data_IF_510104816897
#
_entry.id   IF_510104816897
#
_cell.length_a   1.000
_cell.length_b   1.000
_cell.length_c   1.000
_cell.angle_alpha   90.00
_cell.angle_beta   90.00
_cell.angle_gamma   90.00
#
_symmetry.space_group_name_H-M   'P 1'
#
loop_
_entity.id
_entity.type
_entity.pdbx_description
1 polymer ?
#
# COMPACT_ATOMS: atom_id res chain seq x y z
N UNK A 1 -24.75 25.03 24.04
CA UNK A 1 -24.92 23.85 23.29
C UNK A 1 -23.74 23.63 22.29
N UNK A 2 -22.24 23.21 22.36
CA UNK A 2 -21.52 23.22 21.35
C UNK A 2 -21.67 22.03 20.39
N UNK A 3 -22.23 22.71 19.00
CA UNK A 3 -22.36 21.38 18.03
C UNK A 3 -20.51 21.46 17.81
N UNK A 4 -20.07 20.24 18.11
CA UNK A 4 -18.70 19.60 18.02
C UNK A 4 -18.82 19.17 16.46
N UNK A 5 -18.72 19.84 15.44
CA UNK A 5 -19.04 19.31 14.42
C UNK A 5 -17.52 18.11 14.51
N UNK A 6 -17.42 16.77 14.49
CA UNK A 6 -16.74 15.98 14.34
C UNK A 6 -16.67 15.56 12.90
N UNK A 7 -15.38 16.35 12.33
CA UNK A 7 -15.23 15.68 10.53
C UNK A 7 -15.33 14.43 10.39
N UNK A 8 -16.42 13.56 9.85
CA UNK A 8 -16.64 12.40 9.36
C UNK A 8 -14.32 11.58 8.94
N UNK A 9 -15.09 10.23 9.55
CA UNK A 9 -13.71 9.73 8.96
C UNK A 9 -13.55 9.55 7.69
N UNK A 10 -12.34 9.23 6.71
CA UNK A 10 -11.71 9.48 5.72
C UNK A 10 -11.60 7.94 5.73
N UNK A 11 -12.60 6.92 4.76
CA UNK A 11 -12.69 5.64 4.31
C UNK A 11 -11.92 5.26 3.14
N UNK A 12 -10.87 4.92 2.43
CA UNK A 12 -10.67 4.19 1.57
C UNK A 12 -9.63 2.85 1.42
N UNK A 13 -10.35 2.33 0.65
CA UNK A 13 -9.59 0.81 0.19
C UNK A 13 -8.96 0.59 -1.24
N UNK A 14 -8.20 -0.38 -1.00
CA UNK A 14 -7.25 -0.94 -2.35
C UNK A 14 -7.65 -2.38 -2.33
N UNK A 15 -8.19 -2.91 -3.53
CA UNK A 15 -7.75 -4.25 -3.91
C UNK A 15 -6.66 -5.16 -3.56
N UNK A 16 -6.74 -6.41 -3.40
CA UNK A 16 -5.76 -7.58 -3.59
C UNK A 16 -5.47 -7.71 -5.28
N UNK A 17 -4.68 -8.35 -5.63
CA UNK A 17 -4.12 -8.52 -6.76
C UNK A 17 -3.89 -10.15 -6.82
N UNK A 18 -3.99 -10.63 -8.82
CA UNK A 18 -3.40 -11.81 -9.05
C UNK A 18 -2.86 -11.31 -10.33
N UNK A 19 -1.53 -11.79 -10.67
CA UNK A 19 -0.91 -11.80 -11.87
C UNK A 19 -1.62 -12.81 -12.62
N UNK A 20 -2.42 -13.05 -13.51
CA UNK A 20 -3.03 -14.21 -14.42
C UNK A 20 -2.14 -14.52 -15.98
N UNK A 21 -1.25 -13.76 -16.13
CA UNK A 21 -0.73 -13.93 -17.03
C UNK A 21 1.16 -13.06 -16.97
N UNK A 22 1.54 -13.61 -17.87
CA UNK A 22 2.90 -12.50 -17.56
C UNK A 22 4.11 -13.57 -16.95
N UNK A 23 3.85 -13.74 -15.59
CA UNK A 23 4.58 -14.50 -14.46
C UNK A 23 6.26 -13.80 -14.18
N UNK A 24 7.08 -14.04 -14.96
CA UNK A 24 8.76 -13.33 -14.37
C UNK A 24 8.68 -12.68 -15.43
N UNK A 25 8.16 -12.34 -17.07
CA UNK A 25 7.77 -11.69 -17.97
C UNK A 25 7.73 -9.87 -17.78
N UNK A 26 6.70 -9.92 -16.44
CA UNK A 26 6.62 -9.17 -16.11
C UNK A 26 7.71 -7.74 -15.61
N UNK A 27 8.34 -8.77 -15.03
CA UNK A 27 10.30 -7.77 -14.30
C UNK A 27 11.25 -6.89 -15.96
N UNK A 28 10.60 -7.61 -17.16
CA UNK A 28 10.88 -7.04 -18.46
C UNK A 28 10.06 -6.22 -18.93
N UNK A 29 10.13 -4.83 -19.45
CA UNK A 29 9.43 -3.84 -19.78
C UNK A 29 9.23 -4.28 -21.39
N UNK A 30 9.31 -4.81 -21.76
CA UNK A 30 8.99 -5.40 -23.31
C UNK A 30 7.89 -6.55 -23.41
N UNK A 31 7.63 -6.94 -22.44
CA UNK A 31 6.43 -7.79 -21.87
C UNK A 31 5.22 -6.97 -21.28
N UNK A 32 4.25 -7.58 -21.26
CA UNK A 32 3.18 -7.59 -20.86
C UNK A 32 2.40 -8.65 -19.88
N UNK A 33 1.84 -8.12 -18.76
CA UNK A 33 1.43 -9.02 -17.63
C UNK A 33 -0.33 -8.66 -17.52
N UNK A 34 -1.15 -9.87 -17.40
CA UNK A 34 -2.77 -9.33 -17.12
C UNK A 34 -3.10 -9.71 -15.71
N UNK A 35 -3.27 -8.57 -14.85
CA UNK A 35 -3.65 -8.36 -13.64
C UNK A 35 -4.71 -8.47 -13.34
N UNK A 36 -5.50 -9.32 -12.43
CA UNK A 36 -6.82 -8.95 -12.25
C UNK A 36 -6.84 -8.65 -10.96
N UNK A 37 -7.79 -8.02 -10.51
CA UNK A 37 -8.23 -6.98 -9.08
C UNK A 37 -9.27 -7.83 -8.01
N UNK A 38 -8.49 -8.31 -7.07
CA UNK A 38 -10.02 -9.26 -6.44
C UNK A 38 -10.29 -8.49 -5.35
N UNK A 39 -11.61 -9.23 -5.26
CA UNK A 39 -12.56 -8.68 -4.53
C UNK A 39 -12.64 -8.41 -3.12
N UNK A 40 -11.15 -9.03 -2.64
CA UNK A 40 -10.26 -8.73 -1.38
C UNK A 40 -9.73 -7.29 -1.30
N UNK A 41 -10.12 -6.35 -0.24
CA UNK A 41 -9.72 -5.15 -0.19
C UNK A 41 -8.73 -5.22 0.90
N UNK A 42 -8.24 -4.00 0.87
CA UNK A 42 -7.40 -3.41 2.60
C UNK A 42 -7.83 -1.90 2.74
N UNK A 43 -7.83 -1.79 3.59
CA UNK A 43 -9.35 -0.52 3.86
C UNK A 43 -7.77 0.28 4.87
N UNK A 44 -7.98 1.48 4.44
CA UNK A 44 -7.19 2.69 5.87
C UNK A 44 -8.84 3.46 6.11
N UNK A 45 -8.59 3.62 7.20
CA UNK A 45 -9.68 4.66 7.93
C UNK A 45 -9.22 5.83 8.54
N UNK A 46 -8.96 7.12 8.62
CA UNK A 46 -8.39 7.99 9.69
C UNK A 46 -9.46 8.99 9.83
N UNK A 47 -9.48 8.85 11.22
CA UNK A 47 -10.12 9.75 11.78
C UNK A 47 -9.11 11.29 12.44
N UNK A 48 -9.85 11.92 12.79
CA UNK A 48 -8.78 13.18 13.58
C UNK A 48 -8.83 12.93 14.70
N UNK A 49 -7.70 13.10 15.47
CA UNK A 49 -7.48 12.90 16.65
C UNK A 49 -8.45 13.64 17.50
N UNK A 50 -7.92 13.98 19.27
CA UNK A 50 -8.28 14.52 20.28
C UNK A 50 -7.91 15.69 20.30
N UNK A 51 -7.07 16.25 19.38
CA UNK A 51 -6.22 17.52 19.66
C UNK A 51 -4.55 16.46 20.52
N UNK A 52 -3.94 15.83 20.19
CA UNK A 52 -3.15 15.01 20.65
C UNK A 52 -2.03 15.45 19.90
N UNK A 53 -1.96 16.55 19.86
CA UNK A 53 -0.29 17.75 19.65
C UNK A 53 0.24 17.22 18.49
N UNK A 54 -0.51 16.92 17.43
CA UNK A 54 0.26 16.36 15.96
C UNK A 54 0.98 14.77 16.33
N UNK A 55 0.28 14.01 17.12
CA UNK A 55 0.52 13.00 17.24
C UNK A 55 0.21 11.59 16.11
N UNK A 56 0.27 10.88 15.95
CA UNK A 56 -0.15 9.93 14.89
C UNK A 56 0.17 8.69 15.48
N UNK A 57 -1.54 7.98 15.87
CA UNK A 57 -1.81 6.49 16.19
C UNK A 57 -1.67 5.51 14.92
N UNK A 58 -1.33 4.27 14.85
CA UNK A 58 -1.68 3.40 13.87
C UNK A 58 -2.59 2.16 14.40
N UNK A 59 -3.61 1.78 13.98
CA UNK A 59 -3.95 0.41 14.86
C UNK A 59 -4.51 -0.74 13.86
N UNK A 60 -3.89 -1.83 13.35
CA UNK A 60 -4.16 -2.89 12.88
C UNK A 60 -4.55 -4.13 13.52
N UNK A 61 -5.90 -4.01 14.03
CA UNK A 61 -6.30 -4.59 15.07
C UNK A 61 -6.41 -6.08 14.86
N UNK A 62 -5.99 -7.04 13.58
CA UNK A 62 -5.60 -8.11 13.29
C UNK A 62 -4.58 -8.87 13.95
N UNK A 63 -4.12 -8.11 14.78
CA UNK A 63 -2.45 -8.57 15.20
C UNK A 63 -2.41 -8.59 16.22
N UNK A 64 -1.64 -9.01 17.22
CA UNK A 64 -1.04 -8.78 18.35
C UNK A 64 -0.13 -7.82 18.64
N UNK A 65 0.48 -7.20 17.32
CA UNK A 65 1.67 -6.11 17.79
C UNK A 65 1.15 -5.08 16.77
N UNK A 66 -0.07 -5.14 16.65
CA UNK A 66 -0.67 -4.20 15.42
C UNK A 66 -0.83 -2.63 15.10
N UNK A 67 -0.04 -2.03 16.86
CA UNK A 67 -0.21 -0.56 17.31
C UNK A 67 1.36 0.28 17.15
N UNK A 68 1.27 1.53 16.08
CA UNK A 68 2.17 2.29 16.13
C UNK A 68 1.81 3.53 16.75
N UNK A 69 2.87 4.42 17.07
CA UNK A 69 2.66 5.34 17.67
C UNK A 69 3.75 6.15 16.75
N UNK A 70 3.60 7.80 16.53
CA UNK A 70 4.28 8.17 15.40
C UNK A 70 4.36 10.00 16.34
N UNK A 71 5.69 10.10 16.39
CA UNK A 71 5.19 11.91 16.42
C UNK A 71 5.90 12.47 15.23
N UNK A 72 5.63 13.35 14.54
CA UNK A 72 5.72 13.73 13.22
C UNK A 72 6.33 15.35 13.68
N UNK A 73 7.85 15.62 13.47
CA UNK A 73 8.52 16.87 13.06
C UNK A 73 8.21 17.84 11.88
N UNK A 74 7.73 18.68 11.51
CA UNK A 74 7.65 19.13 10.50
C UNK A 74 8.39 19.98 10.14
N UNK A 75 9.20 20.01 8.93
CA UNK A 75 10.04 21.30 8.27
C UNK A 75 9.33 21.93 7.32
N UNK A 76 9.54 23.39 7.76
CA UNK A 76 8.69 24.58 6.33
C UNK A 76 10.05 25.60 6.47
N UNK A 77 11.27 24.72 6.25
CA UNK A 77 12.21 25.30 5.10
C UNK A 77 12.44 24.87 3.87
N UNK A 78 13.09 25.36 3.52
CA UNK A 78 13.18 24.96 1.51
C UNK A 78 12.82 23.75 1.27
N UNK A 79 13.05 22.74 2.19
CA UNK A 79 12.96 20.87 2.27
C UNK A 79 11.49 20.46 1.78
N UNK A 80 10.26 21.34 3.06
CA UNK A 80 9.10 21.09 2.91
C UNK A 80 9.06 19.82 3.46
N UNK A 81 9.77 19.31 4.75
CA UNK A 81 9.64 17.53 4.69
C UNK A 81 8.79 17.57 6.12
N UNK A 82 8.91 16.18 6.78
CA UNK A 82 7.91 15.52 7.56
C UNK A 82 8.64 14.26 8.20
N UNK A 83 9.20 14.31 9.18
CA UNK A 83 10.08 13.31 9.80
C UNK A 83 8.97 12.69 10.96
N UNK A 84 9.16 11.20 10.72
CA UNK A 84 8.42 10.28 11.74
C UNK A 84 9.63 9.74 12.65
N UNK A 85 9.21 10.16 14.18
CA UNK A 85 9.87 9.93 15.28
C UNK A 85 9.38 8.81 15.58
N UNK A 86 9.34 7.01 15.79
CA UNK A 86 8.05 6.32 16.46
C UNK A 86 8.73 6.38 18.41
N UNK A 87 7.28 6.40 18.89
CA UNK A 87 7.35 7.02 20.34
C UNK A 87 8.08 5.50 21.12
N UNK A 88 7.65 4.53 20.81
CA UNK A 88 8.50 2.85 20.92
C UNK A 88 9.43 2.55 19.85
N UNK A 89 10.81 2.68 19.90
CA UNK A 89 11.46 2.77 18.85
C UNK A 89 11.65 0.78 18.30
N UNK A 90 11.37 -0.08 19.84
CA UNK A 90 11.03 -1.43 19.16
C UNK A 90 9.77 -2.08 18.22
N UNK A 91 8.78 -0.92 18.89
CA UNK A 91 7.50 -1.06 18.07
C UNK A 91 7.13 -0.47 16.49
N UNK A 92 8.04 -0.79 15.30
CA UNK A 92 8.24 -0.17 14.25
C UNK A 92 7.35 -1.32 12.94
N UNK A 93 6.95 -0.27 12.09
CA UNK A 93 6.33 -0.83 10.87
C UNK A 93 7.12 -0.02 9.57
N UNK A 94 7.98 -0.46 9.00
CA UNK A 94 8.59 0.42 8.23
C UNK A 94 7.60 0.76 6.80
N UNK A 95 7.06 -0.56 6.45
CA UNK A 95 5.92 0.07 5.24
C UNK A 95 5.14 0.91 5.44
N UNK A 96 4.36 1.36 6.83
CA UNK A 96 3.33 2.40 7.63
C UNK A 96 4.37 3.60 7.60
N UNK A 97 5.55 3.37 8.23
CA UNK A 97 6.49 4.94 8.44
C UNK A 97 6.75 5.48 6.89
N UNK A 98 7.07 4.66 6.15
CA UNK A 98 7.12 5.46 4.73
C UNK A 98 6.04 6.20 4.16
N UNK A 99 5.14 5.01 3.99
CA UNK A 99 3.64 5.42 3.34
C UNK A 99 3.72 6.50 4.29
N UNK A 100 3.16 6.98 5.44
CA UNK A 100 2.99 7.82 5.91
C UNK A 100 3.89 9.40 5.84
N UNK A 101 5.09 8.85 6.17
CA UNK A 101 6.30 9.97 6.13
C UNK A 101 6.18 10.82 4.62
N UNK A 102 6.35 9.82 3.72
CA UNK A 102 6.82 10.56 2.14
C UNK A 102 4.95 11.31 1.97
N UNK A 103 3.75 10.53 2.17
CA UNK A 103 2.62 11.01 1.55
C UNK A 103 2.22 12.21 2.57
N UNK A 104 2.58 12.55 3.72
CA UNK A 104 2.39 13.38 4.42
C UNK A 104 3.46 14.93 3.59
N UNK A 105 5.32 14.56 3.43
CA UNK A 105 5.79 15.38 3.15
C UNK A 105 5.57 15.73 1.27
N UNK A 106 4.42 15.08 0.66
CA UNK A 106 4.60 15.33 -0.71
C UNK A 106 2.75 16.20 -0.65
N UNK A 107 2.14 16.18 0.45
CA UNK A 107 0.73 16.93 0.82
C UNK A 107 1.55 18.44 1.29
N UNK A 108 2.42 17.85 2.15
CA UNK A 108 3.05 19.64 2.19
C UNK A 108 3.03 20.45 1.33
N UNK A 109 3.74 19.97 0.00
CA UNK A 109 3.95 20.59 -0.92
C UNK A 109 2.79 21.35 -1.66
N UNK A 110 1.77 20.23 -1.48
CA UNK A 110 0.43 20.43 -2.16
C UNK A 110 -0.69 21.59 -1.63
N UNK A 111 -0.39 21.67 -0.58
CA UNK A 111 -1.56 22.37 0.59
C UNK A 111 -1.07 23.50 1.33
N UNK A 112 -1.54 24.40 1.53
CA UNK A 112 -1.35 25.51 2.41
C UNK A 112 -0.87 25.33 3.98
N UNK A 113 0.47 25.73 4.16
CA UNK A 113 0.42 25.15 5.44
C UNK A 113 -0.38 25.53 6.76
N UNK A 114 -1.20 26.51 6.47
CA UNK A 114 -2.09 26.81 8.06
C UNK A 114 -3.08 26.08 7.44
N UNK A 115 -4.09 25.25 6.50
CA UNK A 115 -4.59 24.30 6.82
C UNK A 115 -4.13 23.12 6.93
N UNK A 116 -2.70 22.78 6.07
CA UNK A 116 -2.00 21.34 6.90
C UNK A 116 -2.41 21.12 8.60
N UNK A 117 -1.51 22.59 9.16
CA UNK A 117 -1.11 22.36 10.15
C UNK A 117 -2.58 22.24 11.25
N UNK A 118 -4.28 23.06 10.38
CA UNK A 118 -4.91 22.75 11.17
C UNK A 118 -5.69 21.69 11.35
N UNK A 119 -5.72 20.64 10.05
CA UNK A 119 -5.64 19.30 10.19
C UNK A 119 -5.22 18.45 11.17
N UNK A 120 -3.88 18.53 10.88
CA UNK A 120 -2.62 17.97 11.40
C UNK A 120 -2.68 18.30 13.13
N UNK A 121 -2.59 19.68 13.77
CA UNK A 121 -2.90 20.07 14.79
C UNK A 121 -4.15 18.82 15.76
N UNK A 122 -5.10 18.66 15.29
CA UNK A 122 -5.97 17.52 15.78
C UNK A 122 -5.15 16.05 15.97
N UNK A 123 -3.78 15.84 15.59
CA UNK A 123 -3.41 13.75 15.54
C UNK A 123 -4.36 13.78 14.41
N UNK A 124 -4.10 12.20 14.12
CA UNK A 124 -4.08 11.24 13.46
C UNK A 124 -4.29 9.58 13.88
N UNK A 125 -5.64 9.21 13.82
CA UNK A 125 -6.06 8.08 14.10
C UNK A 125 -6.32 6.90 13.25
N UNK A 126 -5.44 6.38 12.54
CA UNK A 126 -5.18 5.75 11.95
C UNK A 126 -5.70 4.11 12.03
N UNK A 127 -6.74 3.37 10.92
CA UNK A 127 -7.00 2.00 10.93
C UNK A 127 -6.90 1.23 10.27
N UNK A 128 -5.62 0.47 9.85
CA UNK A 128 -5.53 -0.53 8.92
C UNK A 128 -6.07 -1.99 8.66
N UNK A 129 -6.79 -2.64 7.95
CA UNK A 129 -7.72 -3.44 8.38
C UNK A 129 -7.21 -4.24 6.78
N UNK A 130 -6.80 -5.10 6.52
CA UNK A 130 -6.92 -6.33 5.37
C UNK A 130 -8.61 -7.28 5.23
N UNK A 131 -8.87 -7.65 4.68
CA UNK A 131 -10.08 -8.56 4.42
C UNK A 131 -9.39 -10.01 4.67
N UNK A 132 -10.17 -10.86 5.23
CA UNK A 132 -8.84 -12.02 5.68
C UNK A 132 -8.70 -13.04 4.69
N UNK A 133 -9.08 -12.50 3.06
CA UNK A 133 -8.42 -13.67 2.30
C UNK A 133 -6.73 -13.13 1.76
N UNK A 134 -6.33 -11.61 2.63
CA UNK A 134 -5.22 -11.52 2.18
C UNK A 134 -4.09 -12.48 3.08
N UNK A 135 -4.65 -13.20 4.58
CA UNK A 135 -4.04 -14.06 5.10
C UNK A 135 -4.67 -15.31 5.20
N UNK A 136 -3.41 -16.81 5.70
CA UNK A 136 -3.92 -17.85 6.14
C UNK A 136 -5.04 -17.89 7.39
N UNK A 137 -6.17 -18.16 7.36
CA UNK A 137 -7.27 -18.49 8.34
C UNK A 137 -7.33 -19.84 8.90
N UNK A 138 -5.59 -20.28 8.43
CA UNK A 138 -6.28 -22.10 9.38
C UNK A 138 -5.52 -22.04 10.74
N UNK A 139 -5.58 -20.87 11.20
CA UNK A 139 -5.28 -21.14 12.90
C UNK A 139 -6.32 -20.53 13.09
N UNK A 140 -7.21 -19.41 12.78
CA UNK A 140 -9.00 -19.54 13.25
C UNK A 140 -9.42 -20.69 12.90
N UNK A 141 -9.86 -21.26 11.92
CA UNK A 141 -10.23 -22.44 11.65
C UNK A 141 -10.11 -23.56 12.51
N UNK A 142 -8.86 -24.41 12.40
CA UNK A 142 -8.14 -24.72 13.65
C UNK A 142 -8.81 -24.67 15.23
N UNK A 143 -9.07 -23.09 15.53
CA UNK A 143 -8.77 -22.94 16.71
C UNK A 143 -10.61 -23.24 17.08
N UNK A 144 -11.60 -23.13 16.00
CA UNK A 144 -13.01 -23.28 15.94
C UNK A 144 -13.22 -24.65 15.39
N UNK A 145 -12.18 -25.73 15.46
CA UNK A 145 -12.45 -27.23 15.05
C UNK A 145 -13.78 -27.34 13.75
N UNK A 146 -13.41 -26.16 12.66
CA UNK A 146 -13.57 -25.97 11.10
C UNK A 146 -13.12 -26.65 10.38
N UNK A 147 -13.79 -27.68 9.24
CA UNK A 147 -12.76 -28.17 8.65
C UNK A 147 -12.00 -26.93 7.51
N UNK A 148 -11.14 -27.17 6.44
CA UNK A 148 -10.73 -26.49 5.43
C UNK A 148 -11.40 -26.81 4.12
N UNK A 149 -12.48 -25.49 4.56
CA UNK A 149 -13.59 -25.16 3.43
C UNK A 149 -14.37 -23.88 3.08
N UNK A 150 -14.27 -23.56 1.82
CA UNK A 150 -14.80 -22.48 1.63
C UNK A 150 -16.39 -22.26 2.73
N UNK A 151 -17.08 -22.79 2.80
CA UNK A 151 -17.94 -22.71 3.57
C UNK A 151 -17.60 -22.20 5.01
N UNK A 152 -16.61 -22.78 5.53
CA UNK A 152 -16.19 -22.46 6.85
C UNK A 152 -15.30 -20.96 6.56
N UNK A 153 -14.25 -20.77 5.99
CA UNK A 153 -13.53 -19.57 5.60
C UNK A 153 -15.26 -18.50 5.30
N UNK A 154 -15.93 -18.53 5.00
CA UNK A 154 -17.17 -17.84 5.01
C UNK A 154 -17.68 -17.53 6.22
N UNK A 155 -17.58 -18.66 7.15
CA UNK A 155 -18.38 -18.74 8.48
C UNK A 155 -17.84 -17.51 9.35
N UNK A 156 -16.46 -17.09 9.24
CA UNK A 156 -15.47 -16.09 10.23
C UNK A 156 -15.89 -15.24 9.93
N UNK A 157 -16.14 -13.83 10.68
CA UNK A 157 -15.71 -12.85 11.47
C UNK A 157 -15.38 -12.26 9.57
N UNK A 158 -15.36 -11.00 9.21
CA UNK A 158 -14.89 -10.07 8.78
C UNK A 158 -13.88 -9.74 9.30
N UNK A 159 -12.47 -9.43 8.91
CA UNK A 159 -11.31 -8.58 9.45
C UNK A 159 -11.01 -9.47 10.85
N UNK A 160 -11.29 -10.55 10.87
CA UNK A 160 -10.90 -11.26 12.14
C UNK A 160 -9.84 -11.32 12.60
N UNK A 161 -9.25 -11.47 13.86
CA UNK A 161 -8.15 -11.91 14.36
C UNK A 161 -6.86 -12.81 13.85
N UNK A 162 -5.60 -12.91 13.59
CA UNK A 162 -5.46 -13.77 12.85
C UNK A 162 -4.01 -14.61 14.04
N UNK A 163 -4.27 -14.18 15.12
CA UNK A 163 -3.86 -14.59 16.40
C UNK A 163 -2.39 -14.54 16.38
N UNK A 164 -1.86 -13.99 15.46
CA UNK A 164 0.06 -14.11 15.29
C UNK A 164 0.03 -12.64 15.35
N UNK A 165 1.77 -12.62 15.43
CA UNK A 165 2.83 -11.27 14.90
C UNK A 165 2.39 -10.59 13.63
N UNK A 166 2.52 -9.81 13.06
CA UNK A 166 2.51 -8.95 12.09
C UNK A 166 3.75 -9.91 10.99
N UNK A 167 4.94 -10.24 12.02
CA UNK A 167 6.11 -11.06 11.36
C UNK A 167 5.57 -12.15 10.47
N UNK A 168 5.06 -13.01 11.79
CA UNK A 168 4.89 -14.12 11.81
C UNK A 168 3.41 -14.62 11.15
N UNK A 169 2.64 -13.64 10.32
CA UNK A 169 1.60 -14.19 9.84
C UNK A 169 2.25 -14.63 8.01
N UNK A 170 1.10 -16.14 7.84
CA UNK A 170 1.18 -16.19 6.80
C UNK A 170 0.36 -15.54 5.44
N UNK A 171 1.05 -15.12 4.44
CA UNK A 171 0.49 -14.15 3.47
C UNK A 171 -0.18 -15.08 2.45
N UNK A 172 -1.46 -14.33 1.89
CA UNK A 172 -1.31 -15.77 0.70
C UNK A 172 -1.04 -15.37 -0.62
N UNK A 173 -0.55 -14.36 -0.49
CA UNK A 173 0.19 -13.76 -2.20
C UNK A 173 -0.75 -12.27 -2.98
N UNK A 174 -1.69 -12.31 -2.27
CA UNK A 174 -2.41 -11.58 -2.78
C UNK A 174 -2.26 -9.72 -2.94
N UNK A 175 -1.01 -9.84 -2.61
CA UNK A 175 -0.55 -8.18 -2.70
C UNK A 175 -0.59 -7.27 -1.47
N UNK A 176 -1.02 -7.96 0.27
CA UNK A 176 -1.41 -7.27 1.07
C UNK A 176 -0.45 -5.83 1.25
N UNK A 177 0.64 -5.99 1.00
CA UNK A 177 1.76 -4.88 1.19
C UNK A 177 0.99 -3.30 0.26
N UNK A 178 1.14 -4.03 -1.39
CA UNK A 178 1.20 -2.97 -2.21
C UNK A 178 -0.56 -2.30 -1.94
N UNK A 179 -2.03 -3.50 -1.60
CA UNK A 179 -3.07 -2.48 -1.16
C UNK A 179 -2.92 -1.95 -0.05
N UNK A 180 -2.05 -2.20 1.08
CA UNK A 180 -2.18 -1.50 2.52
C UNK A 180 -1.35 0.10 2.17
N UNK A 181 -0.14 0.13 1.32
CA UNK A 181 0.28 1.37 0.73
C UNK A 181 -0.47 2.31 0.21
N UNK A 182 -1.12 1.48 -1.03
CA UNK A 182 -2.11 1.99 -1.55
C UNK A 182 -3.12 2.97 -1.14
N UNK A 183 -4.14 1.94 -0.09
CA UNK A 183 -5.07 2.40 0.95
C UNK A 183 -4.52 3.54 1.68
N UNK A 184 -3.51 3.71 2.18
CA UNK A 184 -2.97 4.50 3.43
C UNK A 184 -2.92 5.79 2.47
N UNK A 185 -1.85 5.74 1.36
CA UNK A 185 -1.32 6.95 0.62
C UNK A 185 -2.37 7.71 0.01
N UNK A 186 -3.94 7.12 -0.34
CA UNK A 186 -4.91 7.58 -0.84
C UNK A 186 -6.09 8.08 0.53
N UNK A 187 -6.01 6.96 1.33
CA UNK A 187 -6.55 7.98 2.84
C UNK A 187 -6.24 8.80 3.23
N UNK A 188 -4.94 9.34 3.18
CA UNK A 188 -4.06 10.83 3.98
C UNK A 188 -4.28 11.79 2.74
N UNK A 189 -4.09 11.17 1.08
CA UNK A 189 -4.23 12.70 0.61
C UNK A 189 -5.87 12.99 0.29
N UNK A 190 -6.62 11.99 0.34
CA UNK A 190 -8.01 12.52 0.48
C UNK A 190 -8.39 13.04 1.96
N UNK A 191 -8.07 12.79 3.32
CA UNK A 191 -7.99 13.56 4.46
C UNK A 191 -7.88 14.87 4.44
N UNK A 192 -6.52 15.17 3.64
CA UNK A 192 -5.89 16.32 3.48
C UNK A 192 -6.70 16.76 2.33
N UNK A 193 -7.78 16.44 1.90
CA UNK A 193 -8.33 17.74 0.56
C UNK A 193 -7.57 17.53 -0.45
N UNK A 194 -6.20 16.97 -1.21
CA UNK A 194 -5.39 17.28 -1.81
C UNK A 194 -6.23 16.16 -3.13
N UNK A 195 -6.78 15.38 -3.26
CA UNK A 195 -7.53 14.22 -3.67
C UNK A 195 -8.89 14.17 -3.58
N UNK A 196 -9.79 13.94 -4.54
CA UNK A 196 -11.40 14.23 -4.37
C UNK A 196 -11.69 12.73 -5.21
N UNK A 197 -13.03 12.31 -5.21
CA UNK A 197 -13.74 11.50 -5.93
C UNK A 197 -14.30 11.85 -7.42
N UNK A 198 -13.66 13.04 -7.44
CA UNK A 198 -14.59 13.78 -8.88
C UNK A 198 -13.23 13.99 -9.54
N UNK A 199 -12.28 13.88 -9.78
CA UNK A 199 -10.95 14.36 -9.85
C UNK A 199 -10.29 13.05 -9.99
N UNK A 200 -9.89 12.48 -11.63
CA UNK A 200 -8.89 11.54 -12.18
C UNK A 200 -7.54 11.72 -11.09
N UNK A 201 -7.08 11.72 -10.04
CA UNK A 201 -6.11 11.73 -9.25
C UNK A 201 -5.16 10.54 -8.83
N UNK A 202 -5.91 9.43 -9.62
CA UNK A 202 -5.29 8.33 -9.40
C UNK A 202 -3.57 7.85 -10.02
N UNK A 203 -3.24 8.95 -10.91
CA UNK A 203 -2.36 8.94 -11.32
C UNK A 203 -0.88 9.51 -10.21
N UNK A 204 -1.35 10.35 -9.49
CA UNK A 204 -0.91 10.84 -8.29
C UNK A 204 -0.28 9.64 -7.20
N UNK A 205 -1.72 9.25 -6.66
CA UNK A 205 -1.58 7.91 -5.79
C UNK A 205 -1.02 6.72 -6.26
N UNK A 206 -0.95 6.76 -7.62
CA UNK A 206 -0.03 5.13 -8.18
C UNK A 206 1.39 5.77 -8.33
N UNK A 207 2.29 7.26 -8.18
CA UNK A 207 3.19 6.94 -8.04
C UNK A 207 4.20 7.41 -6.86
N UNK A 208 3.01 7.79 -6.21
CA UNK A 208 3.23 7.84 -4.44
C UNK A 208 3.42 6.92 -4.16
N UNK A 209 2.53 5.93 -4.38
CA UNK A 209 2.55 4.30 -3.66
C UNK A 209 3.47 3.66 -4.04
N UNK A 210 3.87 4.13 -5.25
CA UNK A 210 4.79 2.76 -6.17
C UNK A 210 6.08 3.04 -5.70
N UNK A 211 6.56 4.45 -5.20
CA UNK A 211 7.92 4.71 -4.47
C UNK A 211 7.66 4.40 -3.39
N UNK A 212 6.70 4.74 -2.55
CA UNK A 212 6.51 4.13 -1.50
C UNK A 212 6.63 2.30 -0.90
N UNK A 213 6.15 1.67 -1.77
CA UNK A 213 6.55 0.40 -1.63
C UNK A 213 7.72 0.15 -1.99
N UNK A 214 8.53 0.89 -3.20
CA UNK A 214 9.69 0.11 -3.63
C UNK A 214 10.74 0.25 -2.82
N UNK A 215 10.54 1.67 -2.08
CA UNK A 215 11.72 2.15 -0.62
C UNK A 215 11.30 0.87 0.16
N UNK A 216 10.06 0.55 0.79
CA UNK A 216 9.88 -0.45 1.80
C UNK A 216 10.57 -1.45 1.18
N UNK A 217 10.26 -1.76 0.41
CA UNK A 217 11.05 -2.65 -0.20
C UNK A 217 12.74 -2.62 -0.33
N UNK A 218 13.19 -1.78 -0.24
CA UNK A 218 14.54 -1.96 -0.58
C UNK A 218 15.15 -2.02 -2.08
N UNK A 219 14.00 -2.45 -3.17
CA UNK A 219 14.56 -2.32 -4.46
C UNK A 219 12.95 -2.04 -5.27
N UNK A 220 13.66 -1.59 -6.78
CA UNK A 220 12.58 -1.28 -7.92
C UNK A 220 11.66 -3.04 -8.50
N UNK A 221 10.43 -2.87 -7.46
CA UNK A 221 9.92 -4.32 -8.05
C UNK A 221 9.15 -3.99 -9.47
N UNK A 222 8.37 -4.78 -9.84
CA UNK A 222 7.42 -4.83 -11.29
C UNK A 222 6.18 -3.70 -11.44
N UNK A 223 5.82 -3.13 -10.04
CA UNK A 223 5.01 -2.22 -9.97
C UNK A 223 3.51 -2.67 -10.06
N UNK A 224 3.11 -4.36 -10.52
CA UNK A 224 2.13 -4.33 -11.07
C UNK A 224 1.23 -4.73 -10.05
N UNK A 225 1.65 -4.79 -8.72
CA UNK A 225 0.79 -5.23 -7.53
C UNK A 225 0.12 -3.61 -7.18
N UNK A 226 0.87 -2.68 -6.76
CA UNK A 226 0.35 -1.17 -6.79
C UNK A 226 -0.36 -0.68 -8.28
N UNK A 227 -0.26 -1.09 -9.06
CA UNK A 227 -1.18 -0.63 -10.08
C UNK A 227 -2.43 -1.20 -10.18
N UNK A 228 -2.67 -2.05 -9.75
CA UNK A 228 -3.62 -3.52 -9.84
C UNK A 228 -4.95 -3.11 -8.28
N UNK A 229 -3.87 -2.58 -7.02
CA UNK A 229 -4.53 -1.88 -6.01
C UNK A 229 -4.56 -0.19 -6.56
N UNK A 230 -4.98 -0.19 -7.66
CA UNK A 230 -5.01 1.80 -7.99
C UNK A 230 -6.11 1.51 -8.76
N UNK A 231 -5.73 0.71 -10.47
CA UNK A 231 -6.70 0.26 -11.12
C UNK A 231 -7.42 -0.83 -11.61
N UNK A 232 -7.48 -1.92 -10.51
CA UNK A 232 -7.69 -2.64 -10.55
C UNK A 232 -7.45 -3.46 -11.45
N UNK A 233 -8.81 -4.42 -12.45
CA UNK A 233 -8.30 -5.42 -13.82
C UNK A 233 -7.89 -4.62 -14.47
N UNK A 234 -6.40 -5.09 -15.79
CA UNK A 234 -5.70 -4.31 -16.60
C UNK A 234 -4.48 -5.57 -17.09
N UNK A 235 -4.22 -5.30 -18.39
CA UNK A 235 -3.33 -5.33 -19.13
C UNK A 235 -1.83 -4.15 -18.17
N UNK A 236 -1.04 -4.93 -18.17
CA UNK A 236 0.14 -3.94 -17.47
C UNK A 236 1.24 -4.25 -18.12
N UNK A 237 1.72 -3.35 -18.33
CA UNK A 237 3.64 -2.61 -18.75
C UNK A 237 4.51 -2.08 -17.58
N UNK A 238 5.15 -2.75 -17.10
CA UNK A 238 5.91 -2.29 -16.27
C UNK A 238 6.80 -0.79 -16.66
N UNK A 239 6.88 0.36 -15.20
CA UNK A 239 7.30 1.20 -15.59
C UNK A 239 9.14 1.06 -15.69
N UNK A 240 9.67 2.35 -16.30
CA UNK A 240 11.69 2.26 -16.21
C UNK A 240 12.00 2.23 -15.31
N UNK A 241 12.59 1.42 -14.64
CA UNK A 241 13.47 1.64 -12.92
C UNK A 241 14.25 2.28 -12.79
N UNK A 242 14.38 3.22 -13.54
CA UNK A 242 15.47 4.32 -13.78
C UNK A 242 14.60 5.49 -13.37
N UNK A 243 13.81 5.48 -13.42
CA UNK A 243 12.72 6.84 -12.84
C UNK A 243 12.94 7.05 -11.09
N UNK A 244 13.22 6.01 -10.98
CA UNK A 244 13.21 6.21 -9.13
C UNK A 244 14.42 6.30 -9.23
N UNK A 245 15.67 6.13 -9.40
CA UNK A 245 17.54 6.25 -9.16
C UNK A 245 17.77 7.22 -8.19
N UNK A 246 17.02 8.77 -8.52
CA UNK A 246 17.76 10.01 -7.76
C UNK A 246 16.95 9.86 -6.77
N UNK A 247 15.87 8.36 -5.91
CA UNK A 247 14.98 9.04 -5.01
C UNK A 247 15.03 7.87 -4.04
N UNK A 248 15.62 6.78 -4.55
CA UNK A 248 15.90 5.05 -4.05
C UNK A 248 16.99 5.33 -3.26
N UNK A 249 17.43 6.57 -2.87
CA UNK A 249 18.94 6.28 -1.99
C UNK A 249 18.68 6.50 -0.73
N UNK A 250 19.40 6.32 0.24
CA UNK A 250 19.57 6.40 1.44
C UNK A 250 19.03 7.71 2.00
N UNK A 251 19.09 8.91 1.51
CA UNK A 251 18.56 10.43 2.02
C UNK A 251 17.74 10.72 0.61
N UNK A 252 16.38 10.78 0.58
CA UNK A 252 15.61 11.13 -0.50
C UNK A 252 16.05 12.46 -0.88
N UNK A 253 15.91 12.98 -1.68
CA UNK A 253 15.83 14.20 -2.58
C UNK A 253 14.07 14.78 -2.13
N UNK A 254 13.52 15.33 -1.35
CA UNK A 254 12.09 15.59 -1.59
C UNK A 254 11.83 16.73 -3.05
N UNK A 255 12.44 17.51 -3.29
CA UNK A 255 12.06 18.02 -4.23
C UNK A 255 11.67 17.39 -5.34
N UNK A 256 13.16 16.10 -5.89
CA UNK A 256 13.07 15.77 -6.98
C UNK A 256 12.41 14.42 -6.74
N UNK A 257 11.62 14.49 -5.66
CA UNK A 257 10.36 13.57 -5.25
C UNK A 257 9.35 13.87 -6.10
N UNK A 258 9.10 15.02 -5.49
CA UNK A 258 7.92 16.18 -5.66
C UNK A 258 7.53 16.12 -7.35
N UNK A 259 8.34 15.98 -7.71
CA UNK A 259 8.56 16.16 -9.55
C UNK A 259 8.00 14.38 -10.07
N UNK A 260 9.11 13.83 -8.95
CA UNK A 260 8.94 12.63 -10.06
C UNK A 260 7.48 11.85 -9.57
N UNK A 261 6.72 12.48 -8.46
CA UNK A 261 5.76 11.78 -8.04
C UNK A 261 4.58 12.96 -8.75
N UNK A 262 4.51 13.72 -9.22
CA UNK A 262 3.73 14.85 -10.01
C UNK A 262 3.22 14.13 -11.48
N UNK A 263 2.18 13.87 -11.69
CA UNK A 263 1.55 13.32 -13.08
C UNK A 263 1.91 14.13 -14.15
N UNK A 264 1.83 15.33 -14.08
CA UNK A 264 2.04 16.78 -15.25
C UNK A 264 3.30 16.30 -15.67
N UNK A 265 4.46 15.61 -14.66
CA UNK A 265 5.88 15.59 -14.87
C UNK A 265 6.24 14.66 -16.33
N UNK A 266 4.70 13.84 -16.69
CA UNK A 266 5.04 12.80 -17.77
C UNK A 266 6.06 11.50 -17.50
N UNK A 267 6.60 11.97 -16.49
CA UNK A 267 8.13 10.85 -16.59
C UNK A 267 7.44 8.94 -15.99
N UNK A 268 6.21 8.63 -15.60
CA UNK A 268 5.79 7.60 -15.46
C UNK A 268 5.74 6.86 -16.72
N UNK A 269 6.42 6.13 -17.81
CA UNK A 269 6.23 5.38 -18.80
C UNK A 269 5.73 4.20 -18.48
N UNK A 270 5.03 3.71 -17.77
CA UNK A 270 3.69 2.41 -17.19
C UNK A 270 2.94 2.46 -17.74
N UNK A 271 2.20 1.39 -18.26
CA UNK A 271 1.31 1.47 -18.85
C UNK A 271 0.04 0.58 -18.10
N UNK A 272 -1.51 0.82 -18.46
CA UNK A 272 -2.47 0.23 -17.76
C UNK A 272 -3.88 0.05 -18.66
N UNK A 273 -3.70 -0.68 -19.52
CA UNK A 273 -4.74 -1.26 -20.30
C UNK A 273 -5.63 -1.90 -19.61
N UNK A 274 -7.23 -1.05 -19.99
CA UNK A 274 -8.31 -2.17 -19.33
C UNK A 274 -8.70 -3.36 -19.87
N UNK A 275 -8.74 -4.03 -18.79
CA UNK A 275 -9.14 -5.73 -18.59
C UNK A 275 -10.19 -6.00 -17.98
N UNK A 276 -11.37 -6.36 -18.62
CA UNK A 276 -11.94 -7.62 -17.73
C UNK A 276 -11.77 -9.37 -17.94
N UNK A 277 -12.40 -10.19 -16.99
CA UNK A 277 -12.24 -11.21 -17.56
C UNK A 277 -14.18 -11.55 -18.21
N UNK A 278 -14.20 -12.36 -19.16
CA UNK A 278 -15.13 -12.67 -20.06
C UNK A 278 -16.33 -13.06 -18.57
N UNK A 279 -17.76 -12.38 -18.62
CA UNK A 279 -19.13 -12.81 -17.92
C UNK A 279 -19.05 -14.16 -17.66
N UNK A 280 -19.41 -14.25 -16.85
CA UNK A 280 -19.69 -15.57 -16.27
C UNK A 280 -18.56 -16.18 -15.62
N UNK A 281 -17.31 -15.40 -15.67
CA UNK A 281 -15.97 -16.55 -15.20
C UNK A 281 -15.39 -16.08 -13.66
N UNK A 282 -15.96 -16.99 -12.82
CA UNK A 282 -15.23 -16.72 -11.48
C UNK A 282 -14.02 -17.54 -11.14
N UNK A 283 -13.11 -16.36 -10.81
CA UNK A 283 -11.86 -16.71 -10.17
C UNK A 283 -11.71 -17.45 -8.66
N UNK A 284 -11.19 -18.55 -8.28
CA UNK A 284 -11.35 -18.88 -7.13
C UNK A 284 -9.59 -19.20 -6.87
N UNK A 285 -9.57 -18.87 -5.72
CA UNK A 285 -8.40 -18.80 -5.50
C UNK A 285 -8.06 -19.49 -4.43
N UNK A 286 -7.17 -20.71 -4.20
CA UNK A 286 -6.73 -21.70 -3.29
C UNK A 286 -5.13 -20.75 -2.42
N UNK A 287 -5.71 -20.60 -1.11
CA UNK A 287 -4.52 -20.59 -0.36
C UNK A 287 -3.65 -21.94 0.07
N UNK A 288 -2.58 -22.32 -0.43
CA UNK A 288 -1.59 -23.40 0.47
C UNK A 288 -0.50 -23.44 1.33
N UNK A 289 -0.81 -22.16 2.09
CA UNK A 289 -0.73 -22.15 3.68
C UNK A 289 1.00 -21.86 3.89
N UNK A 290 1.57 -21.56 2.66
CA UNK A 290 3.20 -21.62 2.77
C UNK A 290 3.49 -21.28 1.21
N UNK A 291 3.63 -19.46 0.97
CA UNK A 291 3.96 -19.31 -0.17
C UNK A 291 5.30 -19.19 -0.35
N UNK A 292 5.73 -19.30 -1.61
CA UNK A 292 7.39 -19.54 -2.04
C UNK A 292 8.32 -17.84 -1.84
N UNK A 293 9.11 -18.08 -0.72
CA UNK A 293 10.46 -16.65 -1.00
C UNK A 293 10.53 -16.43 -2.14
N UNK A 294 9.26 -14.94 -2.79
CA UNK A 294 9.36 -14.98 -4.05
C UNK A 294 10.72 -13.87 -4.51
N UNK A 295 11.64 -12.75 -3.65
CA UNK A 295 12.85 -12.59 -3.56
C UNK A 295 14.13 -13.42 -4.76
N UNK A 296 14.05 -14.67 -3.69
CA UNK A 296 14.85 -15.83 -3.73
C UNK A 296 14.57 -16.23 -5.21
N UNK A 297 13.39 -16.29 -5.59
CA UNK A 297 13.01 -17.27 -7.14
C UNK A 297 13.11 -15.89 -7.95
N UNK A 298 12.90 -14.24 -7.84
CA UNK A 298 12.93 -13.68 -8.93
C UNK A 298 14.27 -13.47 -9.02
N UNK A 299 15.28 -13.57 -8.10
CA UNK A 299 16.78 -13.26 -8.03
C UNK A 299 17.09 -14.42 -8.65
N UNK A 300 17.24 -15.73 -8.86
CA UNK A 300 17.41 -17.21 -9.62
C UNK A 300 16.95 -17.19 -11.28
N UNK A 301 16.08 -16.46 -11.10
CA UNK A 301 15.34 -16.26 -12.52
C UNK A 301 16.10 -15.32 -13.66
N UNK A 302 16.45 -14.27 -12.62
CA UNK A 302 17.36 -12.85 -13.24
C UNK A 302 18.48 -13.57 -13.70
N UNK A 303 19.34 -14.34 -12.42
CA UNK A 303 20.74 -14.77 -12.97
C UNK A 303 20.51 -15.66 -14.18
N UNK A 304 19.74 -17.00 -13.95
CA UNK A 304 19.68 -17.31 -15.28
C UNK A 304 19.30 -16.88 -16.33
N UNK A 305 18.85 -15.86 -16.49
CA UNK A 305 18.42 -14.84 -17.63
C UNK A 305 20.05 -14.46 -18.35
N UNK A 306 20.37 -13.49 -17.69
CA UNK A 306 22.20 -13.40 -17.37
C UNK A 306 23.19 -14.27 -17.93
N UNK A 307 23.01 -15.33 -17.37
CA UNK A 307 23.74 -16.46 -17.58
C UNK A 307 23.24 -17.44 -19.05
N UNK A 308 22.15 -17.16 -19.90
CA UNK A 308 21.76 -17.57 -20.74
C UNK A 308 21.32 -16.27 -22.26
N UNK A 309 22.06 -15.03 -21.92
CA UNK A 309 21.62 -14.34 -22.97
C UNK A 309 21.18 -14.47 -24.25
N UNK A 310 21.96 -15.37 -24.80
CA UNK A 310 21.91 -15.90 -26.40
C UNK A 310 21.35 -16.80 -26.78
N UNK A 311 20.41 -17.55 -25.53
CA UNK A 311 19.43 -18.97 -26.07
C UNK A 311 18.23 -17.69 -26.05
#
# INVERSE_FOLDING_TARGET
MTILTSRQPTAVSAPGKVLLAGGYLVLDRKYDGIVIGTSARFYSVIYSGKNDFGEISVHSPQFNDGEWKYRVNESFDDSLSCELQPINPEKRNSFVEIAIKYSLSIILHRINKHKFQEIFAKGLDIYIVGSNDFYSQREQLSKRNLPLTSSSLNSLEPFCKVHCNLKEVHKTGLGSSAALITSLVAALFVHFEIVSNQTDDRGLIHNVAQFCHCLAQGKVGSGFDVSAAVWGSHIYKRFSPSILDDVMNQKVNLSALNNIVDPASNVWDNQATKFSLPPEFTLVLADIDAGSHTPSMVGRVLKWHKENADQ
#
